data_IF_375796406416
#
_entry.id   IF_375796406416
#
_cell.length_a   1.000
_cell.length_b   1.000
_cell.length_c   1.000
_cell.angle_alpha   90.00
_cell.angle_beta   90.00
_cell.angle_gamma   90.00
#
_symmetry.space_group_name_H-M   'P 1'
#
loop_
_entity.id
_entity.type
_entity.pdbx_description
1 polymer ?
#
# COMPACT_ATOMS: atom_id res chain seq x y z
N UNK A 1 -18.03 -31.45 9.92
CA UNK A 1 -17.95 -30.12 9.57
C UNK A 1 -16.48 -29.80 10.12
N UNK A 2 -15.22 -30.05 9.81
CA UNK A 2 -14.09 -30.02 10.22
C UNK A 2 -13.26 -29.58 9.07
N UNK A 3 -13.32 -29.12 8.26
CA UNK A 3 -12.90 -29.07 6.86
C UNK A 3 -12.39 -27.57 6.30
N UNK A 4 -13.24 -26.39 7.00
CA UNK A 4 -12.44 -24.66 6.91
C UNK A 4 -11.53 -24.26 7.60
N UNK A 5 -10.53 -24.72 8.35
CA UNK A 5 -9.73 -24.33 9.41
C UNK A 5 -8.34 -24.86 8.89
N UNK A 6 -7.65 -25.15 7.65
CA UNK A 6 -6.63 -25.00 6.98
C UNK A 6 -6.28 -24.11 5.77
N UNK A 7 -6.74 -22.89 6.39
CA UNK A 7 -6.00 -21.87 6.02
C UNK A 7 -4.81 -21.16 6.79
N UNK A 8 -4.07 -22.26 7.08
CA UNK A 8 -2.58 -21.90 7.40
C UNK A 8 -1.93 -21.31 6.31
N UNK A 9 -1.99 -20.92 5.34
CA UNK A 9 -1.24 -20.51 4.36
C UNK A 9 -1.00 -18.94 4.00
N UNK A 10 0.26 -18.80 3.80
CA UNK A 10 0.63 -17.53 3.24
C UNK A 10 0.61 -16.15 4.21
N UNK A 11 -0.02 -16.27 5.62
CA UNK A 11 0.40 -15.36 6.36
C UNK A 11 1.81 -14.50 6.53
N UNK A 12 2.85 -15.84 6.72
CA UNK A 12 4.10 -15.19 6.76
C UNK A 12 4.88 -14.26 5.68
N UNK A 13 4.08 -14.56 4.51
CA UNK A 13 4.72 -13.79 3.41
C UNK A 13 3.74 -12.63 3.06
N UNK A 14 3.11 -12.04 4.12
CA UNK A 14 2.37 -10.81 4.23
C UNK A 14 3.14 -9.72 4.27
N UNK A 15 4.14 -9.78 5.46
CA UNK A 15 4.94 -8.62 5.86
C UNK A 15 6.52 -8.06 4.68
N UNK A 16 6.49 -9.63 3.97
CA UNK A 16 7.28 -9.23 3.06
C UNK A 16 7.01 -8.80 1.89
N UNK A 17 6.10 -9.32 1.74
CA UNK A 17 4.93 -8.35 0.60
C UNK A 17 4.91 -6.94 0.61
N UNK A 18 4.59 -6.80 1.51
CA UNK A 18 4.33 -5.07 2.46
C UNK A 18 5.45 -4.64 2.28
N UNK A 19 6.24 -5.03 2.69
CA UNK A 19 7.84 -4.41 2.59
C UNK A 19 8.37 -4.02 1.01
N UNK A 20 8.09 -5.13 -0.08
CA UNK A 20 8.81 -5.29 -1.50
C UNK A 20 8.25 -4.45 -1.55
N UNK A 21 6.76 -4.22 -1.84
CA UNK A 21 5.89 -3.60 -2.00
C UNK A 21 6.40 -1.78 -2.21
N UNK A 22 6.21 -1.22 -0.63
CA UNK A 22 6.95 0.20 -0.07
C UNK A 22 8.08 0.08 -0.53
N UNK A 23 8.62 -1.00 -0.73
CA UNK A 23 10.54 -0.65 -1.75
C UNK A 23 10.48 -0.27 -2.63
N UNK A 24 9.51 -0.88 -3.66
CA UNK A 24 9.25 -0.99 -5.16
C UNK A 24 9.16 0.64 -5.18
N UNK A 25 7.49 1.25 -4.43
CA UNK A 25 7.03 2.33 -4.50
C UNK A 25 8.38 3.41 -4.05
N UNK A 26 9.20 3.29 -3.08
CA UNK A 26 10.57 4.63 -2.70
C UNK A 26 11.03 4.39 -3.96
N UNK A 27 11.33 3.58 -4.76
CA UNK A 27 12.17 3.52 -5.77
C UNK A 27 12.00 3.97 -6.91
N UNK A 28 10.50 3.35 -7.04
CA UNK A 28 9.87 4.77 -8.01
C UNK A 28 9.61 5.93 -7.49
N UNK A 29 9.36 6.41 -6.72
CA UNK A 29 8.89 8.13 -6.33
C UNK A 29 10.24 8.67 -6.18
N UNK A 30 11.27 8.03 -5.53
CA UNK A 30 12.84 8.36 -5.35
C UNK A 30 13.24 8.60 -6.92
N UNK A 31 13.01 7.92 -8.09
CA UNK A 31 13.26 8.33 -9.38
C UNK A 31 12.82 9.37 -9.92
N UNK A 32 10.74 9.53 -9.66
CA UNK A 32 10.01 10.59 -10.00
C UNK A 32 10.79 12.12 -9.48
N UNK A 33 10.63 11.35 -7.71
CA UNK A 33 11.17 13.08 -7.38
C UNK A 33 12.08 13.85 -7.76
N UNK A 34 13.48 12.64 -7.41
CA UNK A 34 15.15 13.02 -7.14
C UNK A 34 15.34 13.90 -6.20
N UNK A 35 14.45 14.07 -5.49
CA UNK A 35 14.53 14.85 -4.13
C UNK A 35 15.79 14.25 -3.12
N UNK A 36 16.83 14.81 -2.57
CA UNK A 36 17.89 14.81 -2.28
C UNK A 36 17.16 14.36 -0.58
N UNK A 37 16.60 14.47 0.25
CA UNK A 37 15.99 14.22 1.32
C UNK A 37 15.48 12.81 1.38
N UNK A 38 14.58 12.26 0.09
CA UNK A 38 14.02 11.28 -0.01
C UNK A 38 14.91 10.08 -0.81
N UNK A 39 16.30 10.48 -1.50
CA UNK A 39 17.07 9.64 -1.50
C UNK A 39 17.95 9.01 -0.25
N UNK A 40 18.01 10.07 0.68
CA UNK A 40 18.60 9.81 2.08
C UNK A 40 17.85 8.81 2.80
N UNK A 41 16.57 9.08 2.72
CA UNK A 41 15.50 8.70 3.75
C UNK A 41 15.09 7.38 3.15
N UNK A 42 15.47 6.76 1.91
CA UNK A 42 14.75 6.03 1.34
C UNK A 42 15.22 4.91 2.07
N UNK A 43 16.16 4.64 2.37
CA UNK A 43 16.94 3.16 2.80
C UNK A 43 16.25 3.05 4.04
N UNK A 44 16.16 4.03 5.34
CA UNK A 44 15.78 4.19 6.29
C UNK A 44 14.27 3.73 6.52
N UNK A 45 13.70 4.42 5.84
CA UNK A 45 12.12 4.15 5.30
C UNK A 45 11.75 2.85 5.11
N UNK A 46 12.75 2.22 4.03
CA UNK A 46 11.89 0.58 3.92
C UNK A 46 12.71 -0.51 5.12
N UNK A 47 13.90 0.37 5.69
CA UNK A 47 14.73 -1.14 6.52
C UNK A 47 13.69 -0.77 7.89
N UNK A 48 13.10 0.34 8.59
CA UNK A 48 12.66 0.15 9.82
C UNK A 48 11.20 0.28 9.72
N UNK A 49 10.55 0.11 8.51
CA UNK A 49 9.04 -0.34 8.19
C UNK A 49 9.71 -2.02 7.86
N UNK A 50 10.14 -2.10 7.56
CA UNK A 50 10.28 -3.92 7.20
C UNK A 50 11.17 -5.09 8.79
N UNK A 51 11.76 -3.74 9.16
CA UNK A 51 12.14 -4.08 11.12
C UNK A 51 10.99 -4.45 11.70
N UNK A 52 9.61 -2.83 11.85
CA UNK A 52 8.61 -2.71 12.48
C UNK A 52 7.65 -4.65 11.98
N UNK A 53 7.65 -4.18 10.69
CA UNK A 53 6.40 -5.29 9.90
C UNK A 53 7.35 -6.84 10.74
N UNK A 54 8.38 -7.32 10.81
CA UNK A 54 9.03 -8.46 11.26
C UNK A 54 8.70 -8.26 13.30
N UNK A 55 8.87 -7.42 13.51
CA UNK A 55 8.33 -7.21 14.96
C UNK A 55 6.80 -7.55 15.12
N UNK A 56 6.15 -6.81 14.62
CA UNK A 56 4.77 -7.35 14.70
C UNK A 56 3.97 -8.80 14.67
N UNK A 57 4.97 -9.31 13.23
CA UNK A 57 4.76 -10.42 13.02
C UNK A 57 5.14 -11.96 14.37
N UNK A 58 6.77 -10.98 14.94
CA UNK A 58 6.65 -12.10 16.09
C UNK A 58 6.08 -11.83 17.18
N UNK A 59 5.23 -11.09 17.40
CA UNK A 59 4.23 -11.07 18.79
C UNK A 59 3.34 -11.71 18.99
N UNK A 60 2.66 -12.28 20.13
CA UNK A 60 1.93 -13.41 20.57
C UNK A 60 0.72 -13.10 19.64
N UNK A 61 -0.02 -11.71 19.64
CA UNK A 61 -1.44 -11.16 19.15
C UNK A 61 -1.83 -11.02 18.11
N UNK A 62 -0.81 -11.61 16.66
CA UNK A 62 -0.88 -11.03 15.68
C UNK A 62 -1.83 -12.36 14.86
N UNK A 63 -1.98 -13.04 15.84
CA UNK A 63 -3.04 -14.83 15.10
C UNK A 63 -4.02 -14.26 15.24
N UNK A 64 -4.97 -13.63 15.97
CA UNK A 64 -6.51 -13.38 16.86
C UNK A 64 -6.85 -12.16 15.93
N UNK A 65 -6.44 -11.02 15.73
CA UNK A 65 -6.44 -9.82 15.20
C UNK A 65 -6.11 -9.70 13.77
N UNK A 66 -6.50 -9.37 12.74
CA UNK A 66 -6.48 -9.28 11.44
C UNK A 66 -5.47 -7.34 11.68
N UNK A 67 -4.05 -7.67 11.77
CA UNK A 67 -2.89 -6.84 12.07
C UNK A 67 -2.71 -5.51 11.61
N UNK A 68 -3.76 -4.75 11.95
CA UNK A 68 -4.07 -3.36 10.85
C UNK A 68 -2.91 -2.96 11.24
N UNK A 69 -2.55 -2.68 12.06
CA UNK A 69 -0.82 -1.68 12.50
C UNK A 69 -0.39 -1.38 10.96
N UNK A 70 0.57 -2.56 11.16
CA UNK A 70 1.64 -2.75 9.72
C UNK A 70 0.61 -2.48 8.46
N UNK A 71 -0.65 -2.68 8.49
CA UNK A 71 -1.10 -2.44 6.89
C UNK A 71 -1.58 -0.33 7.15
N UNK A 72 -1.88 -0.19 8.06
CA UNK A 72 -2.25 1.21 8.07
C UNK A 72 -0.87 2.23 7.92
N UNK A 73 0.31 1.80 8.51
CA UNK A 73 1.88 2.39 8.56
C UNK A 73 1.79 2.20 6.91
N UNK A 74 1.74 1.36 6.42
CA UNK A 74 2.26 0.93 5.26
C UNK A 74 1.30 1.92 3.91
N UNK A 75 -0.02 2.30 4.31
CA UNK A 75 -0.94 2.88 3.35
C UNK A 75 -0.82 4.49 3.67
N UNK A 76 -0.05 4.72 5.05
CA UNK A 76 0.02 5.85 5.46
C UNK A 76 1.20 6.62 4.86
N UNK A 77 2.53 5.74 4.81
CA UNK A 77 3.67 6.07 4.10
C UNK A 77 3.30 5.83 2.53
N UNK A 78 2.44 5.14 1.84
CA UNK A 78 2.30 5.09 0.56
C UNK A 78 1.30 6.78 -0.03
N UNK A 79 0.88 7.48 1.12
CA UNK A 79 -0.26 8.57 0.70
C UNK A 79 1.03 9.81 1.20
N UNK A 80 1.74 9.29 1.97
CA UNK A 80 2.76 10.48 2.28
C UNK A 80 3.91 10.35 1.08
N UNK A 81 3.74 10.09 0.30
CA UNK A 81 5.14 9.52 -0.67
C UNK A 81 4.36 10.37 -1.95
N UNK A 82 2.82 9.92 -2.08
CA UNK A 82 2.18 10.49 -2.80
C UNK A 82 1.70 12.24 -2.73
N UNK A 83 1.81 12.09 -1.43
CA UNK A 83 1.29 14.34 -1.44
C UNK A 83 2.82 14.55 -1.14
N UNK A 84 3.94 13.85 -1.09
CA UNK A 84 5.33 14.29 -1.57
C UNK A 84 5.09 15.18 -3.01
N UNK A 85 5.11 14.07 -3.97
CA UNK A 85 4.76 13.92 -5.71
C UNK A 85 3.71 15.09 -5.90
N UNK A 86 2.48 14.99 -5.44
CA UNK A 86 1.47 16.24 -5.71
C UNK A 86 2.16 17.24 -4.95
N UNK A 87 3.04 17.90 -4.03
CA UNK A 87 3.21 18.97 -3.55
C UNK A 87 4.44 20.15 -4.52
N UNK A 88 5.69 18.56 -4.65
CA UNK A 88 6.56 18.85 -5.90
C UNK A 88 5.86 19.65 -7.41
N UNK A 89 4.72 18.45 -7.75
CA UNK A 89 3.88 19.12 -9.07
C UNK A 89 3.47 20.17 -8.75
N UNK A 90 2.39 20.85 -8.05
CA UNK A 90 2.31 22.15 -7.93
C UNK A 90 2.82 23.13 -7.81
N UNK A 91 4.36 22.55 -7.61
CA UNK A 91 5.23 24.13 -6.83
C UNK A 91 6.23 24.21 -8.12
N UNK A 92 6.10 23.23 -9.07
CA UNK A 92 6.61 23.31 -10.51
C UNK A 92 6.24 23.66 -11.21
N UNK A 93 4.46 24.16 -11.47
CA UNK A 93 4.10 24.72 -12.27
C UNK A 93 3.62 24.62 -13.96
N UNK A 94 4.86 23.32 -14.46
CA UNK A 94 5.28 23.27 -15.57
C UNK A 94 4.80 22.04 -16.81
N UNK A 95 3.90 21.73 -16.07
CA UNK A 95 3.20 19.88 -17.33
C UNK A 95 1.99 20.46 -17.70
N UNK A 96 2.26 20.95 -18.62
CA UNK A 96 0.71 21.44 -19.85
C UNK A 96 -0.14 20.04 -20.14
N UNK A 97 0.54 18.89 -19.74
CA UNK A 97 -0.22 17.65 -19.94
C UNK A 97 -0.18 16.62 -18.76
N UNK A 98 -0.32 16.92 -17.72
CA UNK A 98 -0.65 16.04 -16.58
C UNK A 98 -1.38 14.88 -16.40
N UNK A 99 -2.57 14.87 -17.58
CA UNK A 99 -3.33 13.54 -17.71
C UNK A 99 -2.07 12.32 -18.58
N UNK A 100 -1.48 12.57 -19.02
CA UNK A 100 -0.83 11.96 -19.99
C UNK A 100 0.75 11.53 -19.49
N UNK A 101 1.26 12.00 -17.88
CA UNK A 101 1.84 11.63 -17.10
C UNK A 101 1.63 10.59 -16.15
N UNK A 102 2.12 9.06 -16.98
CA UNK A 102 1.75 7.99 -16.11
C UNK A 102 2.19 7.69 -14.66
N UNK A 103 3.16 8.67 -14.17
CA UNK A 103 3.33 8.80 -12.69
C UNK A 103 2.25 9.56 -11.87
N UNK A 104 1.99 10.70 -12.55
CA UNK A 104 0.37 11.43 -12.13
C UNK A 104 -0.73 10.31 -12.26
N UNK A 105 -1.17 9.54 -12.78
CA UNK A 105 -2.00 8.64 -13.42
C UNK A 105 -2.21 7.45 -12.22
N UNK A 106 -0.58 7.07 -11.89
CA UNK A 106 -0.15 6.09 -11.20
C UNK A 106 -0.21 6.46 -9.18
N UNK A 107 -0.14 7.75 -9.41
CA UNK A 107 -0.35 8.30 -8.28
C UNK A 107 -1.79 8.64 -7.70
N UNK A 108 -2.68 8.89 -8.97
CA UNK A 108 -4.05 8.78 -8.60
C UNK A 108 -4.89 7.72 -7.79
N UNK A 109 -3.87 6.84 -8.75
CA UNK A 109 -4.81 4.88 -8.56
C UNK A 109 -4.47 4.62 -7.04
N UNK A 110 -2.55 4.85 -6.95
CA UNK A 110 -2.47 5.03 -5.38
C UNK A 110 -2.84 5.49 -4.50
N UNK A 111 -3.39 6.64 -4.30
CA UNK A 111 -3.84 7.17 -3.91
C UNK A 111 -5.35 7.03 -3.46
N UNK A 112 -6.19 6.73 -4.29
CA UNK A 112 -7.16 5.48 -3.97
C UNK A 112 -7.25 3.88 -3.80
N UNK A 113 -6.52 3.75 -4.08
CA UNK A 113 -6.17 2.25 -3.74
C UNK A 113 -5.52 2.25 -1.68
N UNK A 114 -5.17 3.41 -1.61
CA UNK A 114 -4.76 3.62 -0.27
C UNK A 114 -5.58 4.17 0.77
N UNK A 115 -6.02 5.33 0.55
CA UNK A 115 -7.49 5.62 1.08
C UNK A 115 -8.41 4.48 1.52
N UNK A 116 -8.85 3.70 0.45
CA UNK A 116 -9.59 2.77 0.43
C UNK A 116 -9.54 1.66 1.29
N UNK A 117 -8.02 1.20 1.27
CA UNK A 117 -8.13 0.28 1.89
C UNK A 117 -7.40 0.82 3.85
N UNK A 118 -7.15 2.12 3.74
CA UNK A 118 -7.35 2.62 4.98
C UNK A 118 -8.30 3.04 5.92
N UNK A 119 -9.67 3.02 4.91
CA UNK A 119 -10.83 3.06 5.60
C UNK A 119 -11.47 1.37 5.73
N UNK A 120 -10.99 0.75 5.22
CA UNK A 120 -11.40 -0.99 5.54
C UNK A 120 -10.32 -1.22 6.38
N UNK A 121 -9.10 -1.05 6.47
CA UNK A 121 -8.44 -1.69 7.66
C UNK A 121 -8.82 -0.70 9.15
N UNK A 122 -8.93 0.71 9.18
CA UNK A 122 -9.69 1.19 10.42
C UNK A 122 -10.90 0.66 11.09
N UNK A 123 -11.90 0.55 9.98
CA UNK A 123 -13.32 -0.08 10.27
C UNK A 123 -13.25 -1.37 10.47
N UNK A 124 -12.50 -2.48 10.26
CA UNK A 124 -12.28 -3.67 10.19
C UNK A 124 -12.85 -4.26 11.86
N UNK A 125 -11.80 -3.49 12.65
CA UNK A 125 -12.45 -3.89 14.22
C UNK A 125 -13.45 -3.37 14.56
N UNK A 126 -14.24 -2.46 13.90
CA UNK A 126 -15.55 -2.14 14.15
C UNK A 126 -16.40 -2.96 13.70
N UNK A 127 -16.14 -3.59 12.30
CA UNK A 127 -17.13 -4.50 12.16
C UNK A 127 -17.24 -6.14 12.64
N UNK A 128 -15.97 -6.57 12.88
CA UNK A 128 -15.64 -7.51 13.59
C UNK A 128 -16.84 -7.48 14.86
N UNK A 129 -16.66 -6.69 15.51
CA UNK A 129 -16.97 -6.37 16.96
C UNK A 129 -18.73 -6.30 17.14
N UNK A 130 -19.45 -5.76 16.13
CA UNK A 130 -20.33 -5.23 15.89
C UNK A 130 -21.36 -5.83 15.19
N UNK A 131 -20.95 -6.78 14.28
CA UNK A 131 -21.52 -7.22 13.12
C UNK A 131 -21.22 -8.70 12.73
N UNK A 132 -20.31 -9.35 11.77
CA UNK A 132 -20.55 -10.47 11.63
C UNK A 132 -19.07 -10.64 10.92
N UNK A 133 -18.50 -11.96 11.65
CA UNK A 133 -16.82 -12.64 10.77
C UNK A 133 -17.34 -12.92 9.01
N UNK A 134 -18.67 -12.99 8.59
CA UNK A 134 -18.72 -13.40 7.42
C UNK A 134 -19.34 -12.03 6.68
N UNK A 135 -19.53 -10.77 7.01
CA UNK A 135 -19.67 -9.57 6.45
C UNK A 135 -18.18 -8.90 6.73
N UNK A 136 -17.46 -9.48 7.54
CA UNK A 136 -15.92 -8.83 7.67
C UNK A 136 -14.86 -9.51 6.33
N UNK A 137 -15.30 -10.71 6.18
CA UNK A 137 -14.83 -11.91 5.24
C UNK A 137 -14.87 -10.79 3.81
N UNK A 138 -16.25 -10.74 3.45
CA UNK A 138 -16.97 -10.19 2.34
C UNK A 138 -16.14 -8.77 1.64
N UNK A 139 -16.04 -7.95 3.10
CA UNK A 139 -15.55 -6.58 2.91
C UNK A 139 -13.96 -6.79 2.26
N UNK A 140 -13.12 -7.74 3.21
CA UNK A 140 -11.49 -7.83 3.19
C UNK A 140 -11.37 -8.43 2.09
N UNK A 141 -12.14 -9.50 1.55
CA UNK A 141 -11.60 -10.50 0.14
C UNK A 141 -12.15 -9.74 -0.96
N UNK A 142 -13.44 -8.74 -1.19
CA UNK A 142 -14.42 -8.36 -1.96
C UNK A 142 -13.65 -7.06 -2.62
N UNK A 143 -14.38 -6.21 -2.00
CA UNK A 143 -13.64 -4.68 -1.82
C UNK A 143 -12.23 -4.59 -1.67
N UNK A 144 -11.88 -4.80 -0.84
CA UNK A 144 -10.01 -5.17 -1.01
C UNK A 144 -9.19 -5.69 -2.06
N UNK A 145 -9.75 -6.53 -3.11
CA UNK A 145 -9.74 -7.39 -4.41
C UNK A 145 -9.92 -6.16 -5.30
N UNK A 146 -10.75 -5.62 -5.22
CA UNK A 146 -11.09 -4.43 -6.31
C UNK A 146 -10.49 -3.57 -6.56
N UNK A 147 -9.69 -3.05 -5.52
CA UNK A 147 -8.62 -2.17 -4.86
C UNK A 147 -7.43 -3.11 -5.51
N UNK A 148 -6.88 -3.84 -5.52
CA UNK A 148 -5.81 -4.38 -5.71
C UNK A 148 -6.19 -4.43 -7.54
N UNK A 149 -7.12 -4.95 -7.67
CA UNK A 149 -7.14 -5.46 -9.34
C UNK A 149 -6.95 -3.93 -9.68
N UNK A 150 -7.06 -2.51 -9.34
CA UNK A 150 -7.30 -1.21 -9.40
C UNK A 150 -5.86 -1.16 -9.66
N UNK A 151 -5.04 -1.11 -8.58
CA UNK A 151 -3.92 -0.47 -8.67
C UNK A 151 -2.35 -1.45 -9.53
N UNK A 152 -3.11 -3.00 -9.93
CA UNK A 152 -2.30 -3.65 -10.33
C UNK A 152 -2.78 -3.26 -11.87
N UNK A 153 -4.18 -2.80 -12.10
CA UNK A 153 -3.72 -2.03 -13.51
C UNK A 153 -2.79 -0.84 -13.90
N UNK A 154 -3.18 -0.20 -12.89
CA UNK A 154 -1.78 1.25 -12.48
C UNK A 154 -0.52 0.89 -13.20
N UNK A 155 -0.22 -0.08 -11.93
CA UNK A 155 1.31 -0.68 -12.85
C UNK A 155 1.36 -1.44 -13.81
N UNK A 156 0.29 -1.97 -14.40
CA UNK A 156 0.86 -1.94 -16.10
C UNK A 156 0.73 -1.12 -16.66
N UNK A 157 -0.19 -0.15 -16.79
CA UNK A 157 -0.08 0.75 -17.47
C UNK A 157 1.05 1.60 -17.09
N UNK A 158 1.28 2.06 -16.07
CA UNK A 158 2.79 2.31 -15.77
C UNK A 158 3.80 2.16 -16.52
N UNK A 159 4.38 0.50 -16.73
CA UNK A 159 5.57 -0.13 -16.56
C UNK A 159 4.93 -0.25 -18.30
N UNK A 160 4.01 -0.32 -19.13
CA UNK A 160 4.02 -0.22 -20.72
C UNK A 160 4.48 1.00 -20.82
N UNK A 161 3.76 2.48 -20.42
CA UNK A 161 4.38 3.59 -20.88
C UNK A 161 5.53 4.67 -20.68
N UNK A 162 6.56 3.61 -19.86
CA UNK A 162 7.81 3.64 -19.31
C UNK A 162 8.39 3.00 -20.89
N UNK A 163 9.26 3.58 -22.15
CA UNK A 163 9.48 2.95 -22.83
C UNK A 163 11.21 3.07 -22.36
N UNK A 164 11.93 2.02 -22.25
CA UNK A 164 12.94 2.02 -21.79
C UNK A 164 13.96 2.83 -23.16
N UNK A 165 14.70 3.89 -22.68
CA UNK A 165 15.71 4.51 -23.31
C UNK A 165 17.21 4.09 -22.94
#
# INVERSE_FOLDING_TARGET
>A
MSRVLHLKSNLFLFPIVLTGELGLLTLLYRQALQSAMLNKMAPWLVGLFGLYALIDQLAPHSAVHYAPGVQVVSYLLMLGMVWLYFRKLLNDLLVEQLGQEPIFLFSIGLTVYALGNLLIALFSNYILHYYSVTIQILIIHGIRNLFNVELYGFYIILLWRHPRK
#
